data_IF_573248972910
#
_entry.id   IF_573248972910
#
_cell.length_a   1.000
_cell.length_b   1.000
_cell.length_c   1.000
_cell.angle_alpha   90.00
_cell.angle_beta   90.00
_cell.angle_gamma   90.00
#
_symmetry.space_group_name_H-M   'P 1'
#
loop_
_entity.id
_entity.type
_entity.pdbx_description
1 polymer ?
#
# COMPACT_ATOMS: atom_id res chain seq x y z
N UNK A 1 -0.76 18.92 -4.24
CA UNK A 1 -0.81 17.46 -3.35
C UNK A 1 -0.25 17.92 -1.70
N UNK A 2 -1.33 17.19 -0.66
CA UNK A 2 -1.29 17.54 0.39
C UNK A 2 -1.29 15.86 1.10
N UNK A 3 -0.14 15.77 2.02
CA UNK A 3 -0.04 14.23 2.81
C UNK A 3 0.88 14.86 4.36
N UNK A 4 0.72 13.66 5.21
CA UNK A 4 1.43 13.83 6.19
C UNK A 4 2.28 12.74 5.81
N UNK A 5 3.93 12.53 6.48
CA UNK A 5 5.12 11.94 6.59
C UNK A 5 4.47 10.30 7.23
N UNK A 6 3.95 10.66 8.32
CA UNK A 6 3.81 9.83 9.52
C UNK A 6 2.28 10.10 9.87
N UNK A 7 1.59 9.39 11.16
CA UNK A 7 0.65 9.74 12.03
C UNK A 7 1.12 10.43 13.23
N UNK A 8 0.58 11.20 14.04
CA UNK A 8 0.79 11.41 15.55
C UNK A 8 -0.08 10.94 16.29
N UNK A 9 0.35 11.06 17.46
CA UNK A 9 -0.31 10.26 18.69
C UNK A 9 -1.54 10.38 18.82
N UNK A 10 -2.29 9.34 18.64
CA UNK A 10 -4.14 9.23 19.18
C UNK A 10 -4.75 8.45 20.00
N UNK A 11 -5.72 9.05 20.89
CA UNK A 11 -6.37 8.35 21.21
C UNK A 11 -7.51 7.09 20.99
N UNK A 12 -7.85 7.45 19.69
CA UNK A 12 -8.52 6.56 18.77
C UNK A 12 -8.59 5.16 18.95
N UNK A 13 -8.63 4.33 19.06
CA UNK A 13 -8.46 2.54 18.88
C UNK A 13 -7.84 2.54 18.04
N UNK A 14 -8.41 2.29 16.82
CA UNK A 14 -8.45 2.81 15.53
C UNK A 14 -6.86 3.11 14.98
N UNK A 15 -6.73 4.30 15.34
CA UNK A 15 -5.05 4.72 15.06
C UNK A 15 -4.15 4.16 15.84
N UNK A 16 -4.48 3.25 16.92
CA UNK A 16 -3.57 2.14 18.02
C UNK A 16 -3.09 1.24 17.19
N UNK A 17 -3.97 0.51 16.10
CA UNK A 17 -4.15 -1.00 15.82
C UNK A 17 -2.31 -0.99 14.74
N UNK A 18 -2.02 -1.88 13.91
CA UNK A 18 -1.34 -2.33 13.25
C UNK A 18 -1.79 -1.43 11.67
N UNK A 19 -2.64 -1.20 11.50
CA UNK A 19 -3.41 -0.66 10.36
C UNK A 19 -3.02 0.80 10.56
N UNK A 20 -4.04 1.19 11.72
CA UNK A 20 -4.26 2.73 12.09
C UNK A 20 -2.86 3.59 12.28
N UNK A 21 -2.19 3.26 12.47
CA UNK A 21 -0.37 3.69 13.00
C UNK A 21 0.65 4.05 11.53
N UNK A 22 -0.42 3.57 10.61
CA UNK A 22 0.23 4.24 8.78
C UNK A 22 -0.73 5.28 7.98
N UNK A 23 -1.95 5.60 8.96
CA UNK A 23 -2.88 6.08 8.08
C UNK A 23 -3.23 7.55 7.98
N UNK A 24 -2.21 7.71 7.09
CA UNK A 24 -2.71 9.35 6.72
C UNK A 24 -3.44 9.60 5.86
N UNK A 25 -3.51 11.55 6.06
CA UNK A 25 -4.21 11.69 4.79
C UNK A 25 -3.63 12.11 3.04
N UNK A 26 -4.55 11.68 2.19
CA UNK A 26 -3.75 11.99 1.21
C UNK A 26 -4.84 12.52 0.59
N UNK A 27 -4.59 14.15 -0.67
CA UNK A 27 -5.29 14.86 -1.21
C UNK A 27 -4.49 15.48 -2.56
N UNK A 28 -5.34 15.33 -3.65
CA UNK A 28 -5.11 15.64 -4.55
C UNK A 28 -5.72 16.64 -5.30
N UNK A 29 -5.26 17.79 -5.82
CA UNK A 29 -5.80 19.15 -6.13
C UNK A 29 -5.09 19.56 -7.28
N UNK A 30 -5.67 19.73 -8.49
CA UNK A 30 -5.26 20.00 -9.73
C UNK A 30 -6.41 21.19 -10.21
N UNK A 31 -6.47 22.47 -10.17
CA UNK A 31 -6.98 23.59 -10.68
C UNK A 31 -7.32 23.28 -12.57
N UNK A 32 -8.09 23.66 -12.71
CA UNK A 32 -9.64 23.41 -13.90
C UNK A 32 -9.05 22.07 -14.68
N UNK A 33 -9.03 20.94 -13.77
CA UNK A 33 -9.35 19.47 -13.87
C UNK A 33 -10.76 19.20 -13.35
N UNK A 34 -11.87 18.34 -13.68
CA UNK A 34 -12.46 17.69 -13.03
C UNK A 34 -12.59 16.17 -12.02
N UNK A 35 -11.54 17.18 -10.90
CA UNK A 35 -10.87 16.38 -10.04
C UNK A 35 -11.93 16.60 -8.76
N UNK A 36 -12.67 15.63 -8.75
CA UNK A 36 -13.73 15.68 -7.47
C UNK A 36 -13.78 14.43 -7.08
N UNK A 37 -14.55 14.42 -5.64
CA UNK A 37 -14.83 12.76 -5.12
C UNK A 37 -13.91 12.42 -4.03
N UNK A 38 -14.10 11.25 -3.29
CA UNK A 38 -13.56 10.57 -2.25
C UNK A 38 -13.36 9.36 -3.11
N UNK A 39 -11.88 8.92 -2.49
CA UNK A 39 -11.63 7.73 -3.07
C UNK A 39 -11.22 6.69 -2.02
N UNK A 40 -12.08 5.75 -2.17
CA UNK A 40 -11.72 4.69 -0.98
C UNK A 40 -10.94 3.36 -1.15
N UNK A 41 -10.32 3.37 -2.12
CA UNK A 41 -9.20 2.44 -2.26
C UNK A 41 -7.95 2.67 -1.15
N UNK A 42 -7.75 1.37 -1.11
CA UNK A 42 -6.54 1.40 -0.18
C UNK A 42 -5.11 1.82 -0.88
N UNK A 43 -4.78 2.97 -0.71
CA UNK A 43 -4.02 3.78 -0.94
C UNK A 43 -2.36 4.35 0.05
N UNK A 44 -1.30 3.97 -0.52
CA UNK A 44 -0.28 4.42 0.19
C UNK A 44 0.87 5.69 -0.45
N UNK A 45 1.49 5.92 0.14
CA UNK A 45 2.79 6.61 -0.09
C UNK A 45 3.36 6.30 -1.52
N UNK A 46 4.09 5.44 -1.97
CA UNK A 46 4.46 5.05 -3.32
C UNK A 46 3.64 5.21 -4.32
N UNK A 47 2.16 5.46 -4.14
CA UNK A 47 1.52 5.78 -5.22
C UNK A 47 1.16 7.24 -5.65
N UNK A 48 1.67 8.40 -4.93
CA UNK A 48 1.68 9.60 -5.32
C UNK A 48 2.47 9.91 -6.65
N UNK A 49 3.23 9.16 -6.86
CA UNK A 49 4.28 9.12 -7.86
C UNK A 49 3.60 9.17 -9.31
N UNK A 50 3.26 7.80 -9.36
CA UNK A 50 2.17 7.23 -10.66
C UNK A 50 0.89 7.96 -10.25
N UNK A 51 0.12 8.21 -9.65
CA UNK A 51 -0.80 9.29 -9.20
C UNK A 51 -0.64 10.79 -10.10
N UNK A 52 0.76 11.41 -9.85
CA UNK A 52 0.87 12.85 -10.48
C UNK A 52 1.10 12.39 -11.92
N UNK A 53 2.01 11.75 -12.29
CA UNK A 53 2.16 11.12 -13.60
C UNK A 53 1.06 10.74 -14.37
N UNK A 54 -0.13 10.22 -14.00
CA UNK A 54 -1.30 9.62 -14.71
C UNK A 54 -2.47 10.96 -14.75
N UNK A 55 -2.00 11.96 -13.72
CA UNK A 55 -3.00 13.27 -14.21
C UNK A 55 -2.48 13.95 -15.12
N UNK A 56 -1.30 14.07 -15.22
CA UNK A 56 -0.15 14.98 -16.41
C UNK A 56 -0.48 14.29 -17.64
N UNK A 57 -0.97 13.01 -17.98
CA UNK A 57 -0.52 12.16 -19.10
C UNK A 57 0.77 11.57 -19.64
N UNK A 58 0.95 11.66 -18.16
CA UNK A 58 2.99 11.22 -18.86
C UNK A 58 2.96 9.66 -19.49
N UNK A 59 3.94 10.22 -20.35
CA UNK A 59 3.81 8.77 -21.39
C UNK A 59 5.27 7.75 -21.63
N UNK A 60 6.01 8.28 -20.45
CA UNK A 60 6.87 7.70 -20.72
C UNK A 60 7.09 6.44 -19.80
N UNK A 61 8.32 5.61 -20.18
CA UNK A 61 8.66 4.44 -18.84
C UNK A 61 9.07 4.87 -17.45
N UNK A 62 8.81 4.10 -16.21
CA UNK A 62 9.44 4.82 -15.12
C UNK A 62 9.48 3.95 -13.94
N UNK A 63 9.81 3.75 -13.09
CA UNK A 63 9.72 2.49 -12.11
C UNK A 63 9.22 3.36 -10.73
N UNK A 64 8.38 1.91 -10.46
CA UNK A 64 7.59 2.38 -8.71
C UNK A 64 7.47 0.88 -8.08
N UNK A 65 6.60 1.34 -7.00
CA UNK A 65 6.58 0.01 -6.00
C UNK A 65 4.98 0.57 -5.97
N UNK A 66 4.06 1.00 -5.95
CA UNK A 66 2.97 1.87 -6.37
C UNK A 66 2.05 1.65 -7.31
N UNK A 67 1.01 1.91 -7.27
CA UNK A 67 -0.07 2.37 -8.53
C UNK A 67 -0.72 3.32 -8.59
N UNK A 68 -1.31 4.27 -8.93
CA UNK A 68 -1.84 5.51 -9.42
C UNK A 68 -3.56 5.14 -8.86
N UNK A 69 -3.60 6.23 -8.22
CA UNK A 69 -4.94 6.34 -7.07
C UNK A 69 -6.03 6.03 -8.36
N UNK A 70 -5.68 7.15 -9.38
CA UNK A 70 -6.90 7.06 -9.94
C UNK A 70 -7.37 5.97 -11.12
N UNK A 71 -6.57 4.71 -11.16
CA UNK A 71 -6.55 3.79 -12.35
C UNK A 71 -7.69 3.01 -11.44
N UNK A 72 -9.02 2.83 -12.38
CA UNK A 72 -10.47 2.45 -12.05
C UNK A 72 -10.34 0.76 -11.87
N UNK A 73 -9.20 -0.04 -12.76
CA UNK A 73 -9.15 -1.04 -13.62
C UNK A 73 -8.33 -1.89 -12.22
N UNK A 74 -7.23 -1.42 -11.64
CA UNK A 74 -7.09 -1.88 -10.19
C UNK A 74 -7.39 -1.72 -8.74
N UNK A 75 -7.07 -2.90 -8.32
CA UNK A 75 -7.23 -2.57 -6.91
C UNK A 75 -6.32 -2.23 -5.79
N UNK A 76 -6.19 -1.73 -4.65
CA UNK A 76 -5.18 -0.47 -4.24
C UNK A 76 -4.66 -1.48 -3.19
N UNK A 77 -3.83 -1.32 -2.62
CA UNK A 77 -2.74 -2.28 -1.66
C UNK A 77 -1.85 -1.05 -0.97
N UNK A 78 -1.53 -1.68 0.30
CA UNK A 78 -0.73 -0.75 0.88
C UNK A 78 0.24 -1.50 1.79
N UNK A 79 1.73 -1.67 1.61
CA UNK A 79 2.62 -2.45 2.14
C UNK A 79 3.60 -1.40 3.47
N UNK A 80 3.40 -1.88 4.45
CA UNK A 80 4.00 -1.50 5.50
C UNK A 80 4.88 -2.80 6.17
N UNK A 81 5.98 -2.08 7.26
CA UNK A 81 6.84 -2.81 8.15
C UNK A 81 6.69 -2.15 9.25
N UNK A 82 5.93 -2.95 10.41
CA UNK A 82 5.44 -2.88 11.70
C UNK A 82 6.19 -3.10 12.45
N UNK A 83 7.67 -3.03 12.56
CA UNK A 83 8.53 -3.57 13.14
C UNK A 83 9.21 -4.51 13.54
N UNK A 84 8.23 -5.81 13.74
CA UNK A 84 8.42 -6.99 13.73
C UNK A 84 7.90 -7.57 12.74
N UNK A 85 6.98 -7.49 11.62
CA UNK A 85 6.65 -7.80 10.23
C UNK A 85 6.28 -7.01 9.02
N UNK A 86 6.39 -7.88 8.34
CA UNK A 86 5.69 -6.89 6.88
C UNK A 86 4.38 -7.35 7.02
N UNK A 87 3.57 -6.53 6.68
CA UNK A 87 1.77 -6.60 6.61
C UNK A 87 1.94 -5.42 4.99
N UNK A 88 0.53 -5.93 4.52
CA UNK A 88 -0.36 -5.89 3.42
C UNK A 88 -1.21 -5.30 4.10
N UNK A 89 -1.86 -4.33 3.71
CA UNK A 89 -3.60 -4.29 3.43
C UNK A 89 -3.94 -4.08 2.31
N UNK A 90 -5.09 -4.86 1.61
CA UNK A 90 -5.64 -4.82 0.72
C UNK A 90 -7.63 -4.28 0.75
N UNK A 91 -8.15 -4.34 -0.02
CA UNK A 91 -9.57 -3.73 -0.09
C UNK A 91 -10.66 -4.86 0.74
N UNK A 92 -9.55 -5.39 1.39
CA UNK A 92 -11.06 -6.58 2.26
C UNK A 92 -9.92 -7.63 3.03
N UNK A 93 -8.79 -7.27 3.12
CA UNK A 93 -8.21 -8.07 4.14
C UNK A 93 -6.94 -7.26 4.24
N UNK A 94 -6.40 -7.72 5.25
CA UNK A 94 -5.07 -7.28 5.85
C UNK A 94 -3.97 -8.64 6.58
N UNK A 95 -2.89 -8.91 5.79
CA UNK A 95 -2.53 -9.63 5.96
C UNK A 95 -1.15 -9.57 6.99
N UNK A 96 -0.55 -10.74 7.68
CA UNK A 96 1.17 -9.93 8.22
C UNK A 96 1.97 -11.04 8.29
N UNK A 97 2.76 -10.81 7.90
CA UNK A 97 3.92 -11.44 7.19
C UNK A 97 5.37 -11.88 8.26
N UNK A 98 5.89 -12.84 8.08
CA UNK A 98 7.37 -12.65 9.03
C UNK A 98 8.01 -12.58 8.18
N UNK A 99 8.44 -13.33 6.78
CA UNK A 99 9.11 -13.22 5.83
C UNK A 99 9.47 -14.78 5.46
N UNK A 100 9.05 -15.36 6.29
CA UNK A 100 8.99 -16.99 6.13
C UNK A 100 7.35 -17.45 5.70
N UNK A 101 6.45 -17.23 6.96
CA UNK A 101 5.21 -17.60 7.03
C UNK A 101 4.21 -16.44 7.00
N UNK A 102 2.84 -16.77 7.01
CA UNK A 102 2.13 -15.71 7.25
C UNK A 102 1.69 -15.70 8.87
N UNK A 103 2.00 -14.74 9.58
CA UNK A 103 1.48 -14.83 10.88
C UNK A 103 0.48 -14.44 11.53
N UNK A 104 -0.35 -13.53 10.49
CA UNK A 104 -1.73 -13.40 11.09
C UNK A 104 -2.73 -12.91 10.21
N UNK A 105 -4.09 -12.92 9.50
CA UNK A 105 -4.64 -12.10 8.57
C UNK A 105 -6.41 -11.79 9.11
N UNK A 106 -6.88 -10.97 8.79
CA UNK A 106 -7.92 -10.51 9.26
C UNK A 106 -8.82 -10.10 7.81
N UNK A 107 -10.34 -9.98 8.37
CA UNK A 107 -11.24 -9.41 7.64
C UNK A 107 -11.29 -8.02 7.53
N UNK A 108 -10.69 -7.02 7.21
CA UNK A 108 -10.03 -6.15 7.79
C UNK A 108 -11.08 -4.69 7.79
N UNK A 109 -12.29 -4.97 6.46
CA UNK A 109 -13.63 -4.06 6.11
C UNK A 109 -14.31 -4.37 7.30
N UNK A 110 -14.50 -5.61 8.15
CA UNK A 110 -15.62 -5.68 8.90
C UNK A 110 -14.63 -6.16 10.45
N UNK A 111 -13.34 -6.22 10.14
CA UNK A 111 -12.92 -6.26 11.65
C UNK A 111 -11.64 -4.74 11.40
N UNK A 112 -11.86 -4.06 11.76
CA UNK A 112 -10.73 -2.55 11.18
C UNK A 112 -9.80 -2.68 12.62
N UNK A 113 -10.51 -3.34 13.66
CA UNK A 113 -10.08 -3.32 15.05
C UNK A 113 -8.76 -4.37 15.35
N UNK A 114 -8.53 -5.31 13.93
CA UNK A 114 -7.54 -6.50 14.27
C UNK A 114 -7.80 -7.45 15.12
N UNK A 115 -8.95 -7.58 15.65
CA UNK A 115 -9.48 -8.30 16.63
C UNK A 115 -9.47 -9.84 16.80
N UNK A 116 -10.04 -10.08 15.67
CA UNK A 116 -10.58 -11.37 15.15
C UNK A 116 -9.21 -12.02 14.35
N UNK A 117 -8.39 -12.51 14.85
CA UNK A 117 -7.28 -13.39 13.54
C UNK A 117 -7.82 -14.30 13.20
N UNK A 118 -7.62 -14.89 11.67
CA UNK A 118 -8.06 -15.90 11.18
C UNK A 118 -6.60 -17.39 10.87
N UNK A 119 -6.09 -16.75 11.43
CA UNK A 119 -5.12 -17.99 11.48
C UNK A 119 -5.73 -19.42 11.92
N UNK A 120 -5.17 -20.62 11.33
CA UNK A 120 -6.14 -21.94 12.33
C UNK A 120 -7.80 -21.79 11.96
N UNK A 121 -8.24 -21.15 11.26
CA UNK A 121 -9.69 -21.51 11.35
C UNK A 121 -9.57 -21.54 10.22
N UNK A 122 -11.27 -22.05 9.12
CA UNK A 122 -11.91 -22.68 8.44
C UNK A 122 -11.53 -21.32 7.09
N UNK A 123 -10.70 -20.43 6.62
CA UNK A 123 -10.76 -19.63 6.20
C UNK A 123 -9.28 -19.56 5.51
N UNK A 124 -8.64 -19.09 4.58
CA UNK A 124 -7.45 -19.07 4.22
C UNK A 124 -7.48 -17.62 3.54
N UNK A 125 -6.06 -17.13 3.87
CA UNK A 125 -5.45 -15.99 3.24
C UNK A 125 -5.42 -15.46 1.75
N UNK A 126 -6.12 -14.54 1.51
CA UNK A 126 -5.95 -14.21 0.08
C UNK A 126 -4.64 -14.25 -0.76
N UNK A 127 -4.47 -15.39 -1.65
CA UNK A 127 -3.61 -15.49 -2.01
C UNK A 127 -2.98 -14.59 -3.10
N UNK A 128 -3.58 -14.03 -3.71
CA UNK A 128 -3.23 -12.71 -4.63
C UNK A 128 -2.66 -12.18 -3.62
N UNK A 129 -3.15 -11.40 -2.79
CA UNK A 129 -2.45 -10.56 -1.50
C UNK A 129 -1.36 -10.76 -1.37
N UNK A 130 -1.31 -12.33 -0.26
CA UNK A 130 -0.21 -12.60 -0.40
C UNK A 130 0.82 -12.42 -1.28
N UNK A 131 0.82 -13.10 -2.35
CA UNK A 131 2.09 -12.90 -3.56
C UNK A 131 2.07 -11.51 -3.80
N UNK A 132 1.22 -10.73 -4.04
CA UNK A 132 1.82 -9.19 -4.21
C UNK A 132 2.74 -8.93 -3.09
N UNK A 133 2.56 -9.05 -1.69
CA UNK A 133 3.59 -8.47 -0.79
C UNK A 133 5.08 -9.51 -0.92
N UNK A 134 4.98 -10.79 -1.14
CA UNK A 134 6.08 -11.37 -1.49
C UNK A 134 6.87 -10.90 -2.93
N UNK A 135 6.50 -10.38 -3.53
CA UNK A 135 6.51 -10.13 -5.31
C UNK A 135 7.13 -8.37 -5.11
N UNK A 136 6.59 -7.51 -4.03
CA UNK A 136 7.35 -6.46 -3.60
C UNK A 136 8.61 -6.69 -2.78
N UNK A 137 8.34 -7.30 -1.72
CA UNK A 137 9.87 -7.92 -0.82
C UNK A 137 10.93 -8.31 -2.12
N UNK A 138 10.39 -9.16 -2.56
CA UNK A 138 11.27 -9.60 -3.73
C UNK A 138 12.08 -8.46 -4.54
N UNK A 139 11.00 -7.79 -4.89
CA UNK A 139 11.95 -6.74 -5.98
C UNK A 139 12.63 -5.66 -5.03
N UNK A 140 12.03 -5.42 -4.19
CA UNK A 140 12.37 -4.28 -3.10
C UNK A 140 14.40 -4.66 -2.95
N UNK A 141 14.24 -5.98 -2.20
CA UNK A 141 15.66 -6.81 -1.64
C UNK A 141 16.31 -6.95 -3.16
N UNK A 142 15.93 -7.23 -4.09
CA UNK A 142 16.85 -7.25 -5.44
C UNK A 142 17.39 -6.01 -6.05
N UNK A 143 16.67 -4.96 -5.97
CA UNK A 143 17.24 -3.91 -6.51
C UNK A 143 17.91 -3.34 -5.33
N UNK A 144 17.76 -3.62 -3.95
CA UNK A 144 19.02 -2.80 -2.86
C UNK A 144 20.34 -3.49 -3.33
N UNK A 145 20.11 -5.02 -3.03
CA UNK A 145 21.60 -6.13 -3.07
C UNK A 145 22.20 -5.62 -4.91
N UNK A 146 21.31 -5.44 -5.68
CA UNK A 146 21.72 -4.53 -7.02
C UNK A 146 22.25 -3.46 -7.65
N UNK A 147 21.98 -2.77 -6.31
CA UNK A 147 21.60 -0.96 -6.81
C UNK A 147 21.00 -0.44 -7.69
N UNK A 148 19.69 -1.21 -8.26
CA UNK A 148 18.54 -0.86 -9.16
C UNK A 148 17.68 -0.33 -9.05
N UNK A 149 18.05 0.71 -8.23
CA UNK A 149 16.50 1.50 -7.71
C UNK A 149 16.48 2.81 -8.80
N UNK A 150 16.52 2.72 -9.62
CA UNK A 150 16.79 3.72 -10.68
C UNK A 150 16.57 2.79 -12.20
N UNK A 151 15.88 3.87 -12.56
CA UNK A 151 16.48 3.32 -14.41
C UNK A 151 17.92 3.52 -14.49
N UNK A 152 18.52 2.69 -14.91
CA UNK A 152 19.83 3.27 -16.22
C UNK A 152 19.22 4.23 -16.72
N UNK A 153 20.45 5.43 -16.61
CA UNK A 153 19.89 6.49 -17.85
C UNK A 153 20.41 6.02 -18.90
N UNK A 154 19.71 5.00 -19.70
CA UNK A 154 20.26 5.21 -20.74
C UNK A 154 20.39 6.37 -21.96
N UNK A 155 22.14 6.84 -21.85
CA UNK A 155 22.47 7.66 -22.65
C UNK A 155 22.72 6.78 -24.15
N UNK A 156 21.84 8.14 -25.01
CA UNK A 156 21.83 7.72 -26.75
C UNK A 156 20.98 6.90 -27.00
#
# INVERSE_FOLDING_TARGET
>A
MITSDHTGPSAIPYYQTKAGMFRTPILFYLPYADLKGTNTKTTQQTDIVPGILDLLNFDQSFIAFGNSPFDSTLNGFAVNYTGDSYQIIGEKQLIQFDGQEVISFYDYKTDSLLTQNKIGKNSLPDSLLLKTLQSVLQQYNHSLIKNQLTTEATSN
#
